data_IF_317180800212
#
_entry.id   IF_317180800212
#
_cell.length_a   1.000
_cell.length_b   1.000
_cell.length_c   1.000
_cell.angle_alpha   90.00
_cell.angle_beta   90.00
_cell.angle_gamma   90.00
#
_symmetry.space_group_name_H-M   'P 1'
#
loop_
_entity.id
_entity.type
_entity.pdbx_description
1 polymer ?
#
# COMPACT_ATOMS: atom_id res chain seq x y z
N UNK A 1 20.44 -9.09 19.49
CA UNK A 1 20.03 -8.07 18.20
C UNK A 1 20.63 -6.80 18.27
N UNK A 2 21.17 -6.09 17.18
CA UNK A 2 21.61 -4.47 17.54
C UNK A 2 20.98 -3.88 18.22
N UNK A 3 21.86 -2.55 18.16
CA UNK A 3 21.10 -1.70 19.68
C UNK A 3 20.43 -0.68 18.57
N UNK A 4 20.91 -0.64 17.34
CA UNK A 4 19.76 -0.29 16.54
C UNK A 4 19.54 -0.69 15.08
N UNK A 5 18.32 0.29 14.93
CA UNK A 5 17.34 -0.82 13.72
C UNK A 5 18.08 -0.60 12.13
N UNK A 6 19.05 -1.51 11.48
CA UNK A 6 19.34 -1.86 10.22
C UNK A 6 18.27 -2.79 9.18
N UNK A 7 18.70 -2.65 7.90
CA UNK A 7 18.81 -3.50 7.02
C UNK A 7 20.11 -4.62 7.01
N UNK A 8 19.68 -5.82 6.77
CA UNK A 8 20.99 -6.58 6.79
C UNK A 8 21.81 -6.24 4.86
N UNK A 9 20.56 -6.22 3.98
CA UNK A 9 21.03 -6.51 2.70
C UNK A 9 20.04 -5.41 1.85
N UNK A 10 20.49 -4.63 1.32
CA UNK A 10 19.74 -4.12 0.02
C UNK A 10 18.38 -4.92 -0.91
N UNK A 11 19.14 -5.96 -0.53
CA UNK A 11 17.65 -6.79 -1.48
C UNK A 11 16.24 -6.56 -0.14
N UNK A 12 16.46 -6.99 0.74
CA UNK A 12 16.10 -6.86 2.17
C UNK A 12 14.91 -5.28 2.22
N UNK A 13 15.84 -3.83 2.15
CA UNK A 13 15.40 -3.22 2.09
C UNK A 13 14.73 -2.87 1.13
N UNK A 14 14.88 -3.61 -0.33
CA UNK A 14 13.93 -3.60 -1.89
C UNK A 14 13.25 -3.72 -1.84
N UNK A 15 13.12 -5.49 -0.78
CA UNK A 15 11.31 -5.80 -0.92
C UNK A 15 10.78 -5.52 -0.09
N UNK A 16 11.44 -5.01 1.43
CA UNK A 16 10.48 -4.26 1.86
C UNK A 16 9.71 -3.23 1.68
N UNK A 17 10.37 -2.12 0.85
CA UNK A 17 10.21 -1.56 0.20
C UNK A 17 8.85 -1.40 -0.56
N UNK A 18 9.12 -2.51 -1.61
CA UNK A 18 8.32 -2.90 -2.83
C UNK A 18 7.07 -3.26 -1.38
N UNK A 19 7.19 -4.12 -0.86
CA UNK A 19 6.34 -4.66 -0.19
C UNK A 19 4.72 -3.76 0.56
N UNK A 20 5.63 -2.86 0.93
CA UNK A 20 4.89 -1.45 1.68
C UNK A 20 4.15 -0.85 0.27
N UNK A 21 4.48 -0.27 -0.64
CA UNK A 21 4.31 -0.04 -1.97
C UNK A 21 2.95 -0.90 -3.00
N UNK A 22 3.35 -2.21 -2.98
CA UNK A 22 2.07 -3.39 -3.35
C UNK A 22 1.66 -3.77 -2.20
N UNK A 23 0.58 -3.08 -2.13
CA UNK A 23 -0.84 -3.16 -0.74
C UNK A 23 -2.02 -3.63 -1.62
N UNK A 24 -2.82 -3.64 -0.97
CA UNK A 24 -4.83 -3.43 -1.71
C UNK A 24 -4.73 -3.04 -2.38
N UNK A 25 -4.23 -1.34 -2.51
CA UNK A 25 -4.55 -0.63 -3.34
C UNK A 25 -4.08 -0.97 -5.14
N UNK A 26 -2.75 -1.51 -5.45
CA UNK A 26 -2.09 -2.37 -6.36
C UNK A 26 -2.70 -3.70 -7.06
N UNK A 27 -3.52 -4.07 -6.01
CA UNK A 27 -4.05 -5.62 -6.40
C UNK A 27 -5.61 -5.13 -6.70
N UNK A 28 -6.23 -4.24 -6.67
CA UNK A 28 -7.79 -4.17 -6.47
C UNK A 28 -8.28 -2.72 -7.19
N UNK A 29 -7.49 -1.63 -6.78
CA UNK A 29 -7.98 -0.61 -6.99
C UNK A 29 -7.34 0.08 -8.18
N UNK A 30 -6.54 -0.47 -8.32
CA UNK A 30 -5.72 -0.40 -9.83
C UNK A 30 -6.61 -1.02 -11.04
N UNK A 31 -6.54 -2.03 -11.07
CA UNK A 31 -7.75 -2.70 -12.07
C UNK A 31 -8.94 -2.19 -12.08
N UNK A 32 -9.62 -2.19 -10.79
CA UNK A 32 -10.89 -1.73 -10.95
C UNK A 32 -10.95 0.33 -11.62
N UNK A 33 -9.99 0.95 -11.57
CA UNK A 33 -9.88 2.30 -11.89
C UNK A 33 -9.30 1.98 -13.44
N UNK A 34 -8.61 1.16 -13.91
CA UNK A 34 -8.04 1.21 -15.26
C UNK A 34 -9.64 0.44 -15.92
N UNK A 35 -10.25 -0.55 -15.06
CA UNK A 35 -11.35 -0.77 -15.89
C UNK A 35 -12.75 0.28 -16.39
N UNK A 36 -12.84 0.82 -15.55
CA UNK A 36 -13.97 2.10 -15.50
C UNK A 36 -13.17 3.13 -16.24
N UNK A 37 -12.30 3.28 -16.48
CA UNK A 37 -11.48 4.72 -16.82
C UNK A 37 -10.76 4.59 -17.94
N UNK A 38 -10.96 3.62 -19.77
CA UNK A 38 -10.57 3.64 -20.52
C UNK A 38 -9.05 2.37 -20.84
N UNK A 39 -9.26 1.39 -19.19
CA UNK A 39 -8.51 0.28 -19.98
C UNK A 39 -7.16 0.63 -19.94
N UNK A 40 -6.19 0.74 -21.34
CA UNK A 40 -5.01 0.90 -21.62
C UNK A 40 -4.62 2.25 -21.62
N UNK A 41 -5.82 3.34 -21.85
CA UNK A 41 -5.36 4.56 -21.88
C UNK A 41 -5.15 5.26 -20.17
N UNK A 42 -6.29 4.47 -19.31
CA UNK A 42 -5.75 4.83 -18.37
C UNK A 42 -4.14 4.21 -17.47
N UNK A 43 -4.32 2.75 -17.68
CA UNK A 43 -2.63 2.61 -17.39
C UNK A 43 -1.36 3.05 -17.97
N UNK A 44 -1.61 3.48 -19.48
CA UNK A 44 -0.45 4.51 -19.35
C UNK A 44 -0.47 5.74 -19.32
N UNK A 45 -1.69 6.87 -18.60
CA UNK A 45 -1.67 7.54 -17.48
C UNK A 45 -0.81 7.17 -16.56
N UNK A 46 -1.18 6.14 -15.89
CA UNK A 46 -0.87 6.23 -14.63
C UNK A 46 0.91 5.62 -14.67
N UNK A 47 0.93 4.80 -15.66
CA UNK A 47 2.76 4.54 -16.03
C UNK A 47 3.49 6.23 -16.34
N UNK A 48 3.57 6.66 -16.77
CA UNK A 48 3.41 8.39 -16.91
C UNK A 48 3.86 8.65 -15.37
N UNK A 49 2.46 8.91 -14.63
CA UNK A 49 2.53 9.31 -13.59
C UNK A 49 3.47 8.90 -12.27
N UNK A 50 3.87 7.60 -12.87
CA UNK A 50 4.20 6.72 -11.40
C UNK A 50 5.59 6.87 -12.12
N UNK A 51 6.32 7.29 -13.43
CA UNK A 51 7.61 7.09 -13.88
C UNK A 51 7.67 8.81 -13.63
N UNK A 52 7.07 10.23 -13.90
CA UNK A 52 7.47 11.00 -14.16
C UNK A 52 7.15 11.95 -12.57
N UNK A 53 6.44 11.57 -11.78
CA UNK A 53 6.25 11.52 -10.41
C UNK A 53 6.04 11.21 -9.02
N UNK A 54 5.99 9.81 -9.63
CA UNK A 54 6.15 8.70 -8.43
C UNK A 54 7.50 8.59 -7.97
N UNK A 55 8.53 8.48 -9.00
CA UNK A 55 9.70 7.80 -8.98
C UNK A 55 10.50 9.22 -8.44
N UNK A 56 10.27 10.18 -8.95
CA UNK A 56 11.46 11.44 -8.16
C UNK A 56 10.97 11.34 -6.88
N UNK A 57 9.87 11.46 -6.67
CA UNK A 57 9.11 11.71 -4.66
C UNK A 57 9.83 10.83 -4.21
N UNK A 58 10.13 9.07 -4.47
CA UNK A 58 10.41 8.09 -3.79
C UNK A 58 11.74 8.34 -3.70
N UNK A 59 12.51 9.10 -5.09
CA UNK A 59 13.77 9.32 -4.50
C UNK A 59 14.29 10.20 -3.75
N UNK A 60 12.87 11.18 -3.47
CA UNK A 60 13.01 12.09 -2.08
C UNK A 60 13.41 11.72 -1.03
N UNK A 61 11.89 11.01 -1.12
CA UNK A 61 11.89 9.94 0.67
C UNK A 61 12.77 9.44 0.66
N UNK A 62 13.64 8.89 -0.32
CA UNK A 62 14.70 7.61 0.16
C UNK A 62 16.24 8.49 0.46
N UNK A 63 16.25 9.62 -0.71
CA UNK A 63 17.40 10.81 -0.23
C UNK A 63 17.41 11.70 1.89
N UNK A 64 16.22 11.61 1.67
CA UNK A 64 15.93 12.45 3.18
C UNK A 64 16.21 11.63 4.12
N UNK A 65 15.09 10.51 3.79
CA UNK A 65 15.67 9.24 5.34
C UNK A 65 17.31 8.76 5.17
N UNK A 66 18.06 8.53 3.85
CA UNK A 66 19.36 8.31 3.66
C UNK A 66 20.48 9.37 4.18
N UNK A 67 19.71 10.07 4.11
CA UNK A 67 20.67 11.68 4.96
C UNK A 67 20.17 12.03 6.64
N UNK A 68 19.25 11.45 7.31
CA UNK A 68 18.93 12.03 8.50
C UNK A 68 19.24 10.59 9.07
N UNK A 69 19.30 9.49 8.64
CA UNK A 69 19.62 8.19 9.96
C UNK A 69 19.27 8.56 10.87
N UNK A 70 17.81 8.90 11.11
CA UNK A 70 16.73 8.77 12.50
C UNK A 70 15.50 8.67 11.90
N UNK A 71 14.86 8.67 12.82
CA UNK A 71 13.02 8.79 12.99
C UNK A 71 12.23 9.80 12.29
N UNK A 72 11.29 10.22 11.78
CA UNK A 72 10.76 10.82 11.16
C UNK A 72 10.56 12.34 11.67
N UNK A 73 9.87 11.90 13.50
CA UNK A 73 9.58 12.83 14.01
C UNK A 73 10.67 13.81 14.61
N UNK A 74 11.57 13.65 14.45
CA UNK A 74 13.03 14.28 14.32
C UNK A 74 13.81 14.74 13.10
N UNK A 75 13.57 13.87 12.51
CA UNK A 75 14.70 14.37 10.88
C UNK A 75 14.68 15.52 10.26
N UNK A 76 13.50 16.24 10.52
CA UNK A 76 13.79 17.85 9.25
C UNK A 76 14.58 18.43 10.57
N UNK A 77 14.18 18.70 11.97
CA UNK A 77 14.96 19.38 12.78
C UNK A 77 16.82 18.84 12.70
N UNK A 78 16.80 17.77 12.62
CA UNK A 78 18.34 17.17 12.12
C UNK A 78 18.88 17.70 11.04
N UNK A 79 18.23 17.94 9.86
CA UNK A 79 18.37 18.27 8.39
C UNK A 79 18.93 19.82 8.35
N UNK A 80 17.80 20.60 9.26
CA UNK A 80 17.47 22.04 8.78
C UNK A 80 17.87 22.59 9.93
N UNK A 81 17.67 22.10 11.36
CA UNK A 81 18.08 23.09 12.45
C UNK A 81 16.61 23.29 13.14
N UNK A 82 15.78 23.48 12.12
CA UNK A 82 14.24 23.92 12.72
C UNK A 82 13.28 23.20 12.99
N UNK A 83 13.11 23.04 14.55
CA UNK A 83 12.26 22.27 15.60
C UNK A 83 10.78 21.82 14.95
N UNK A 84 9.97 22.73 14.37
CA UNK A 84 8.72 22.95 14.10
C UNK A 84 8.44 22.02 12.89
N UNK A 85 9.68 22.03 12.00
CA UNK A 85 9.44 20.99 11.16
C UNK A 85 9.33 19.55 11.17
N UNK A 86 9.10 18.94 12.28
CA UNK A 86 8.69 17.68 12.89
C UNK A 86 7.03 17.32 13.00
N UNK A 87 6.67 18.45 12.84
CA UNK A 87 5.42 18.04 12.53
C UNK A 87 4.86 17.67 11.26
N UNK A 88 6.16 17.73 10.72
CA UNK A 88 5.42 16.70 8.99
C UNK A 88 6.11 15.60 9.31
N UNK A 89 6.80 14.91 10.27
CA UNK A 89 7.15 13.72 10.81
C UNK A 89 5.79 13.26 11.66
N UNK A 90 5.13 13.97 12.38
CA UNK A 90 4.28 13.76 13.39
C UNK A 90 2.38 13.69 12.36
N UNK A 91 2.77 14.18 11.48
CA UNK A 91 1.63 14.28 10.31
C UNK A 91 1.69 12.73 9.69
N UNK A 92 2.66 12.26 8.89
CA UNK A 92 3.36 11.10 9.03
C UNK A 92 2.72 10.06 10.03
N UNK A 93 3.25 10.10 10.82
CA UNK A 93 3.35 9.61 12.44
C UNK A 93 1.80 8.71 12.32
N UNK A 94 0.80 9.92 12.56
CA UNK A 94 -0.78 10.18 12.63
C UNK A 94 -1.41 9.40 11.49
N UNK A 95 -0.98 9.76 10.30
CA UNK A 95 -1.44 9.07 9.33
C UNK A 95 -1.45 7.46 9.03
N UNK A 96 -0.38 7.24 9.48
CA UNK A 96 -0.28 5.45 9.59
C UNK A 96 -0.77 4.72 10.36
N UNK A 97 -1.12 5.67 11.86
CA UNK A 97 -1.67 5.00 12.78
C UNK A 97 -3.27 4.63 12.79
N UNK A 98 -3.56 6.07 11.93
CA UNK A 98 -5.21 6.18 11.39
C UNK A 98 -5.08 4.82 10.04
N UNK A 99 -4.57 5.04 9.26
CA UNK A 99 -4.09 4.16 7.52
C UNK A 99 -4.42 2.59 8.51
N UNK A 100 -3.71 2.01 9.18
CA UNK A 100 -3.02 0.61 10.08
C UNK A 100 -4.50 0.51 10.39
N UNK A 101 -5.16 1.42 11.58
CA UNK A 101 -6.82 1.27 11.76
C UNK A 101 -7.52 0.40 10.77
N UNK A 102 -8.31 1.31 10.08
CA UNK A 102 -9.42 1.31 8.43
C UNK A 102 -8.75 -0.05 7.52
N UNK A 103 -7.08 -0.01 7.85
CA UNK A 103 -6.59 -0.94 6.43
C UNK A 103 -6.61 -2.54 7.53
N UNK A 104 -6.65 -2.45 8.78
CA UNK A 104 -6.49 -4.10 9.55
C UNK A 104 -8.32 -4.57 9.37
N UNK A 105 -9.18 -3.53 9.18
CA UNK A 105 -10.56 -4.31 8.87
C UNK A 105 -10.66 -4.59 7.14
N UNK A 106 -9.55 -4.88 6.53
CA UNK A 106 -10.12 -5.37 5.30
C UNK A 106 -9.13 -6.59 5.66
N UNK A 107 -8.00 -6.58 6.07
CA UNK A 107 -6.78 -7.69 6.72
C UNK A 107 -7.68 -8.44 7.01
N UNK A 108 -8.91 -7.99 8.01
CA UNK A 108 -9.30 -9.27 9.10
C UNK A 108 -10.38 -9.89 8.52
N UNK A 109 -10.94 -8.94 7.14
CA UNK A 109 -11.45 -9.80 6.32
C UNK A 109 -11.31 -11.03 5.43
N UNK A 110 -10.19 -10.99 5.06
CA UNK A 110 -8.92 -11.86 4.28
C UNK A 110 -8.94 -12.73 5.50
N UNK A 111 -8.31 -12.74 6.52
CA UNK A 111 -8.22 -13.91 7.38
C UNK A 111 -9.38 -14.73 7.83
N UNK A 112 -10.63 -13.78 7.97
CA UNK A 112 -11.61 -14.76 8.59
C UNK A 112 -12.18 -15.49 6.39
N UNK A 113 -12.03 -14.92 5.55
CA UNK A 113 -12.26 -15.70 4.03
C UNK A 113 -11.20 -16.82 4.39
N UNK A 114 -9.91 -16.70 4.46
CA UNK A 114 -9.13 -17.76 4.62
C UNK A 114 -9.10 -18.85 5.59
N UNK A 115 -10.18 -18.58 6.57
CA UNK A 115 -10.49 -19.40 7.66
C UNK A 115 -11.65 -20.26 7.03
N UNK A 116 -12.88 -19.58 6.48
CA UNK A 116 -13.99 -20.57 5.35
C UNK A 116 -13.52 -21.35 4.54
N UNK A 117 -12.79 -20.90 3.47
CA UNK A 117 -12.13 -21.96 2.59
C UNK A 117 -11.32 -22.98 3.21
N UNK A 118 -10.75 -22.46 3.85
CA UNK A 118 -9.86 -24.14 4.43
C UNK A 118 -11.23 -25.10 5.35
N UNK A 119 -11.79 -24.19 6.00
CA UNK A 119 -13.27 -25.10 6.51
C UNK A 119 -13.77 -26.01 5.50
N UNK A 120 -14.06 -25.55 4.61
CA UNK A 120 -14.73 -25.64 3.31
C UNK A 120 -13.88 -27.47 2.42
N UNK A 121 -12.61 -26.67 2.52
CA UNK A 121 -11.31 -27.80 2.17
C UNK A 121 -11.43 -29.17 2.91
N UNK A 122 -11.81 -28.96 4.12
CA UNK A 122 -11.58 -29.56 4.92
C UNK A 122 -13.01 -30.85 5.16
N UNK A 123 -14.27 -30.19 4.36
CA UNK A 123 -14.96 -30.74 4.06
C UNK A 123 -16.17 -30.62 5.83
N UNK A 124 -15.48 -29.94 6.60
CA UNK A 124 -16.41 -28.88 7.55
C UNK A 124 -17.42 -28.49 7.53
N UNK A 125 -17.32 -27.40 6.07
CA UNK A 125 -18.57 -27.28 5.89
C UNK A 125 -18.76 -27.54 4.68
N UNK A 126 -20.21 -27.70 4.17
CA UNK A 126 -20.80 -28.06 3.13
C UNK A 126 -21.26 -26.84 1.70
N UNK A 127 -21.00 -26.01 2.57
CA UNK A 127 -21.50 -24.59 1.83
C UNK A 127 -20.49 -24.36 0.63
N UNK A 128 -21.28 -23.98 -0.89
CA UNK A 128 -20.46 -23.48 -1.72
C UNK A 128 -19.77 -22.25 -1.66
N UNK A 129 -19.20 -21.77 -2.26
CA UNK A 129 -18.33 -20.85 -2.23
C UNK A 129 -19.14 -19.24 -2.73
N UNK A 130 -20.39 -19.37 -2.77
CA UNK A 130 -21.80 -18.50 -3.50
C UNK A 130 -22.41 -18.76 -2.49
N UNK A 131 -22.48 -19.13 -1.14
CA UNK A 131 -22.92 -19.07 -0.19
C UNK A 131 -22.77 -18.14 1.49
N UNK A 132 -21.49 -18.23 1.22
CA UNK A 132 -20.75 -16.95 2.08
C UNK A 132 -21.39 -15.76 1.44
N UNK A 133 -22.33 -14.87 2.21
CA UNK A 133 -22.72 -13.77 2.31
C UNK A 133 -21.93 -12.52 2.57
N UNK A 134 -21.12 -11.77 1.74
CA UNK A 134 -20.11 -10.99 2.50
C UNK A 134 -20.82 -9.81 3.23
N UNK A 135 -22.07 -9.42 2.79
CA UNK A 135 -22.94 -8.65 4.16
C UNK A 135 -23.64 -9.31 4.95
N UNK A 136 -23.66 -10.43 5.60
CA UNK A 136 -23.59 -11.59 6.45
C UNK A 136 -22.63 -11.47 7.43
N UNK A 137 -21.52 -12.00 6.68
CA UNK A 137 -20.16 -11.90 7.39
C UNK A 137 -19.73 -10.56 8.38
N UNK A 138 -19.70 -9.61 7.09
CA UNK A 138 -19.35 -7.61 7.83
C UNK A 138 -20.40 -7.45 8.73
N UNK A 139 -21.33 -7.80 8.78
CA UNK A 139 -22.33 -7.30 9.89
C UNK A 139 -22.50 -8.14 10.84
N UNK A 140 -21.63 -9.68 11.67
CA UNK A 140 -21.17 -9.96 12.25
C UNK A 140 -20.25 -8.94 13.07
N UNK A 141 -20.32 -8.50 14.58
CA UNK A 141 -19.06 -7.84 14.94
C UNK A 141 -18.48 -8.39 15.64
N UNK A 142 -18.33 -9.87 16.22
CA UNK A 142 -17.68 -11.08 17.02
C UNK A 142 -16.47 -11.17 16.07
N UNK A 143 -17.20 -11.60 14.93
CA UNK A 143 -16.22 -12.35 13.73
C UNK A 143 -15.44 -11.70 13.25
N UNK A 144 -15.80 -9.96 12.99
CA UNK A 144 -14.93 -9.31 12.06
C UNK A 144 -13.84 -8.46 13.32
N UNK A 145 -14.33 -8.51 14.38
CA UNK A 145 -13.44 -7.67 15.36
C UNK A 145 -12.09 -8.74 15.73
N UNK A 146 -12.69 -10.16 15.54
CA UNK A 146 -11.88 -11.29 16.16
C UNK A 146 -10.60 -11.58 15.18
N UNK A 147 -11.20 -11.51 13.67
CA UNK A 147 -10.56 -11.25 12.39
C UNK A 147 -9.34 -10.07 12.40
N UNK A 148 -10.01 -8.95 12.93
CA UNK A 148 -8.84 -8.14 12.76
C UNK A 148 -7.89 -7.80 13.56
N UNK A 149 -8.26 -8.40 14.90
CA UNK A 149 -7.20 -8.50 16.05
C UNK A 149 -6.14 -9.54 15.88
N UNK A 150 -6.59 -10.40 14.91
CA UNK A 150 -5.64 -11.07 14.58
C UNK A 150 -4.91 -10.98 13.66
N UNK A 151 -5.55 -10.26 12.56
CA UNK A 151 -4.17 -9.72 11.56
C UNK A 151 -3.81 -8.25 12.49
N UNK A 152 -3.93 -7.97 13.03
CA UNK A 152 -3.06 -6.50 13.89
C UNK A 152 -1.86 -7.64 14.51
N UNK A 153 -2.11 -8.60 14.75
CA UNK A 153 -1.34 -9.76 16.04
C UNK A 153 -0.19 -9.99 14.95
N UNK A 154 -0.46 -10.71 13.68
CA UNK A 154 0.63 -11.62 12.61
C UNK A 154 0.88 -10.00 12.28
N UNK A 155 0.73 -9.07 12.33
CA UNK A 155 1.72 -7.41 11.75
C UNK A 155 2.66 -7.34 13.39
N UNK A 156 1.65 -7.47 14.39
CA UNK A 156 2.94 -6.87 15.54
C UNK A 156 3.55 -8.29 15.80
N UNK A 157 3.54 -9.19 15.52
CA UNK A 157 4.42 -10.13 16.20
C UNK A 157 6.05 -10.03 14.88
N UNK A 158 5.44 -9.96 13.86
CA UNK A 158 6.68 -9.19 12.09
C UNK A 158 7.56 -8.19 13.17
N UNK A 159 6.77 -7.24 13.60
CA UNK A 159 7.63 -5.61 14.32
C UNK A 159 8.37 -5.91 15.14
N UNK A 160 7.72 -6.82 16.23
CA UNK A 160 8.55 -6.63 17.55
C UNK A 160 9.95 -7.68 17.25
N UNK A 161 10.06 -8.52 16.00
CA UNK A 161 11.02 -8.80 15.32
C UNK A 161 12.52 -8.06 14.84
N UNK A 162 12.38 -7.04 14.83
CA UNK A 162 12.92 -6.07 14.49
C UNK A 162 12.89 -6.14 13.13
N UNK A 163 13.50 -5.10 12.68
CA UNK A 163 14.01 -4.96 11.01
C UNK A 163 15.07 -6.00 10.54
N UNK A 164 16.07 -6.70 10.51
CA UNK A 164 16.69 -7.87 10.16
C UNK A 164 15.61 -8.96 10.50
N UNK A 165 15.27 -8.97 11.80
CA UNK A 165 14.97 -10.21 12.39
C UNK A 165 13.98 -10.68 11.87
N UNK A 166 12.71 -9.91 11.67
CA UNK A 166 11.17 -9.28 11.40
C UNK A 166 11.10 -9.15 10.15
N UNK A 167 11.26 -7.91 9.73
CA UNK A 167 10.43 -7.34 8.48
C UNK A 167 11.60 -7.88 7.07
N UNK A 168 13.12 -7.64 6.92
CA UNK A 168 13.61 -8.27 6.00
C UNK A 168 13.41 -9.96 5.76
N UNK A 169 12.96 -10.47 6.91
CA UNK A 169 12.61 -12.15 6.67
C UNK A 169 11.26 -12.91 5.67
N UNK A 170 10.45 -11.46 6.84
CA UNK A 170 8.89 -11.69 6.41
C UNK A 170 8.40 -11.36 4.85
N UNK A 171 9.53 -10.12 4.17
CA UNK A 171 9.22 -9.31 3.19
C UNK A 171 10.54 -10.22 2.03
N UNK A 172 11.28 -10.97 2.29
CA UNK A 172 12.10 -11.72 1.73
C UNK A 172 11.52 -13.55 1.68
N UNK A 173 10.46 -13.55 2.20
CA UNK A 173 9.44 -14.73 1.76
C UNK A 173 8.46 -14.09 1.02
N UNK A 174 7.72 -13.61 1.83
CA UNK A 174 6.25 -12.93 1.15
C UNK A 174 6.09 -12.52 -0.45
N UNK A 175 7.55 -11.57 -0.93
CA UNK A 175 7.20 -10.70 -1.73
C UNK A 175 7.20 -11.69 -3.21
N UNK A 176 8.83 -12.62 -3.10
CA UNK A 176 8.18 -13.97 -4.17
C UNK A 176 7.49 -14.24 -4.57
N UNK A 177 7.05 -15.01 -3.00
CA UNK A 177 6.03 -15.97 -3.36
C UNK A 177 4.23 -15.37 -3.48
N UNK A 178 3.70 -14.21 -3.34
CA UNK A 178 3.04 -12.75 -3.86
C UNK A 178 3.31 -13.04 -5.78
N UNK A 179 4.38 -13.03 -5.96
CA UNK A 179 4.69 -12.48 -7.65
C UNK A 179 4.10 -14.20 -8.37
N UNK A 180 4.92 -15.30 -7.43
CA UNK A 180 4.61 -16.85 -7.73
C UNK A 180 2.98 -17.27 -8.13
N UNK A 181 2.57 -17.00 -6.80
CA UNK A 181 1.11 -17.08 -7.08
C UNK A 181 -0.09 -16.39 -7.50
N UNK A 182 0.60 -14.96 -7.84
CA UNK A 182 -0.05 -13.99 -8.75
C UNK A 182 0.14 -14.71 -10.27
N UNK A 183 1.45 -15.02 -10.69
CA UNK A 183 1.77 -15.62 -11.89
C UNK A 183 1.04 -16.77 -12.25
N UNK A 184 0.56 -17.72 -11.04
CA UNK A 184 -0.53 -18.88 -11.52
C UNK A 184 -1.61 -18.23 -11.80
N UNK A 185 -1.95 -17.31 -11.12
CA UNK A 185 -3.81 -17.05 -11.08
C UNK A 185 -3.64 -16.41 -12.36
N UNK A 186 -2.51 -15.34 -12.91
CA UNK A 186 -2.68 -15.13 -14.26
C UNK A 186 -2.71 -15.98 -15.48
N UNK A 187 -1.78 -17.00 -15.24
CA UNK A 187 -2.37 -17.91 -16.45
C UNK A 187 -3.20 -18.68 -16.54
N UNK A 188 -3.71 -19.09 -14.98
CA UNK A 188 -5.33 -19.35 -14.81
C UNK A 188 -6.21 -18.72 -15.52
N UNK A 189 -6.15 -17.41 -15.72
CA UNK A 189 -6.89 -16.28 -16.08
C UNK A 189 -6.96 -15.92 -17.70
N UNK A 190 -5.68 -16.44 -18.31
CA UNK A 190 -5.53 -16.62 -19.14
C UNK A 190 -6.06 -17.64 -20.12
N UNK A 191 -6.33 -19.22 -19.28
CA UNK A 191 -6.61 -19.36 -19.74
C UNK A 191 -7.99 -20.00 -20.07
N UNK A 192 -8.79 -19.35 -20.11
CA UNK A 192 -10.38 -19.20 -19.55
C UNK A 192 -11.20 -19.07 -20.65
N UNK A 193 -11.97 -19.58 -21.43
CA UNK A 193 -13.09 -19.63 -22.62
C UNK A 193 -13.13 -17.72 -22.72
N UNK A 194 -13.20 -16.94 -23.72
CA UNK A 194 -13.26 -15.31 -23.50
C UNK A 194 -12.03 -14.61 -23.44
N UNK A 195 -10.54 -15.28 -22.52
CA UNK A 195 -9.57 -14.63 -21.81
C UNK A 195 -9.51 -13.27 -22.38
N UNK A 196 -9.39 -13.53 -23.91
CA UNK A 196 -8.88 -12.81 -24.60
C UNK A 196 -9.12 -11.04 -24.84
N UNK A 197 -10.37 -11.29 -24.62
CA UNK A 197 -11.69 -9.91 -24.63
C UNK A 197 -11.49 -9.27 -23.25
N UNK A 198 -11.48 -10.29 -22.10
CA UNK A 198 -10.88 -9.23 -21.25
C UNK A 198 -9.61 -8.60 -20.78
N UNK A 199 -8.14 -9.72 -21.72
CA UNK A 199 -6.91 -8.88 -21.87
C UNK A 199 -7.37 -7.79 -22.97
N UNK A 200 -7.70 -7.47 -23.69
CA UNK A 200 -8.38 -6.30 -24.80
C UNK A 200 -9.23 -5.03 -23.74
N UNK A 201 -9.74 -5.36 -23.01
CA UNK A 201 -10.61 -4.75 -22.34
C UNK A 201 -9.49 -3.98 -21.07
N UNK A 202 -8.68 -4.72 -20.60
CA UNK A 202 -7.53 -4.32 -19.87
C UNK A 202 -6.45 -3.19 -20.69
N UNK A 203 -6.00 -4.08 -21.71
CA UNK A 203 -4.75 -3.03 -22.03
C UNK A 203 -5.18 -2.40 -23.07
N UNK A 204 -6.69 -2.42 -24.52
CA UNK A 204 -6.77 -1.52 -25.52
C UNK A 204 -7.14 -0.22 -24.69
N UNK A 205 -6.12 0.55 -25.30
CA UNK A 205 -6.61 2.45 -24.72
C UNK A 205 -7.92 2.71 -25.72
N UNK A 206 -8.65 2.82 -25.06
CA UNK A 206 -10.05 3.68 -24.91
C UNK A 206 -9.88 5.41 -24.62
N UNK A 207 -9.45 6.49 -25.26
CA UNK A 207 -9.12 7.23 -25.03
C UNK A 207 -10.29 8.04 -24.96
N UNK A 208 -11.59 8.06 -25.38
CA UNK A 208 -12.88 8.19 -25.53
C UNK A 208 -12.87 7.93 -23.97
N UNK A 209 -13.16 7.28 -23.44
CA UNK A 209 -13.26 6.60 -21.81
C UNK A 209 -12.97 7.98 -21.07
N UNK A 210 -11.64 8.48 -21.06
CA UNK A 210 -10.65 8.94 -20.56
C UNK A 210 -11.55 10.39 -19.98
N UNK A 211 -12.05 10.45 -18.59
CA UNK A 211 -12.41 11.71 -18.53
C UNK A 211 -11.19 12.60 -17.62
N UNK A 212 -11.91 13.72 -17.26
CA UNK A 212 -10.71 14.68 -16.39
C UNK A 212 -10.41 14.02 -15.02
N UNK A 213 -11.87 13.59 -14.74
CA UNK A 213 -11.75 12.54 -13.23
C UNK A 213 -10.66 11.26 -13.31
N UNK A 214 -10.66 10.66 -14.73
CA UNK A 214 -9.82 9.61 -14.98
C UNK A 214 -8.38 10.18 -14.97
N UNK A 215 -8.40 11.26 -15.35
CA UNK A 215 -6.64 11.58 -15.28
C UNK A 215 -5.93 11.65 -14.02
N UNK A 216 -6.70 12.43 -12.69
CA UNK A 216 -6.37 12.74 -11.46
C UNK A 216 -6.23 11.54 -11.12
N UNK A 217 -7.63 10.23 -11.19
CA UNK A 217 -7.51 9.05 -10.28
C UNK A 217 -6.05 8.70 -11.03
N UNK A 218 -5.72 8.43 -12.30
CA UNK A 218 -4.15 7.89 -12.61
C UNK A 218 -3.21 8.32 -11.73
N UNK A 219 -2.82 9.68 -11.77
CA UNK A 219 -2.44 10.30 -10.80
C UNK A 219 -2.26 10.10 -9.17
N UNK A 220 -3.77 10.00 -8.84
CA UNK A 220 -3.84 9.88 -7.46
C UNK A 220 -2.76 8.56 -6.91
N UNK A 221 -3.10 7.60 -7.85
CA UNK A 221 -2.63 6.14 -7.80
C UNK A 221 -1.68 5.96 -7.45
N UNK A 222 -0.89 6.96 -8.88
CA UNK A 222 0.61 6.81 -8.75
C UNK A 222 1.46 7.30 -6.85
N UNK A 223 0.67 7.90 -6.19
CA UNK A 223 1.32 8.69 -5.04
C UNK A 223 0.42 7.45 -3.93
N UNK A 224 -0.37 7.05 -3.98
CA UNK A 224 -1.23 6.30 -3.47
C UNK A 224 -0.41 5.21 -3.33
N UNK A 225 0.07 4.48 -4.29
CA UNK A 225 0.86 2.91 -4.75
C UNK A 225 2.01 3.04 -4.25
N UNK A 226 2.65 3.97 -4.36
CA UNK A 226 3.85 4.17 -3.67
C UNK A 226 4.28 4.20 -2.40
N UNK A 227 3.36 4.66 -1.50
CA UNK A 227 3.04 4.83 -0.61
C UNK A 227 3.74 6.45 0.57
N UNK A 228 3.43 7.04 -0.91
CA UNK A 228 4.19 8.81 -0.39
C UNK A 228 3.36 9.57 0.56
N UNK A 229 4.39 10.47 1.30
CA UNK A 229 3.64 11.26 1.85
C UNK A 229 3.19 11.28 3.22
N UNK A 230 3.24 9.36 3.32
CA UNK A 230 2.96 9.29 5.23
C UNK A 230 4.62 9.24 5.95
N UNK A 231 5.97 9.76 5.18
CA UNK A 231 6.69 9.84 5.72
C UNK A 231 7.42 8.16 5.85
N UNK A 232 6.78 6.93 5.23
CA UNK A 232 7.17 5.53 5.52
C UNK A 232 8.26 4.83 4.99
N UNK A 233 8.36 5.76 3.43
CA UNK A 233 9.60 5.26 2.97
C UNK A 233 11.07 6.22 3.18
N UNK A 234 10.51 7.49 4.11
CA UNK A 234 11.74 7.97 4.38
C UNK A 234 12.30 6.73 5.82
N UNK A 235 11.22 6.67 6.44
CA UNK A 235 11.85 5.47 8.07
C UNK A 235 12.54 4.29 7.44
N UNK A 236 12.05 3.59 6.23
CA UNK A 236 12.23 2.72 5.57
C UNK A 236 14.19 3.27 5.12
N UNK A 237 14.38 4.17 4.57
CA UNK A 237 15.34 4.16 3.84
C UNK A 237 16.60 5.02 4.98
N UNK A 238 15.96 5.14 6.30
CA UNK A 238 16.49 5.71 7.62
C UNK A 238 17.58 5.02 7.87
N UNK A 239 17.06 2.98 7.68
CA UNK A 239 17.80 1.39 8.08
C UNK A 239 18.51 1.51 7.02
N UNK A 240 18.88 2.14 5.75
CA UNK A 240 19.53 1.82 4.31
C UNK A 240 21.08 1.17 5.31
N UNK A 241 21.46 0.49 4.15
CA UNK A 241 22.77 0.34 4.12
C UNK A 241 23.37 1.29 3.29
N UNK A 242 24.59 1.69 3.67
CA UNK A 242 25.34 2.95 3.35
C UNK A 242 25.44 2.82 1.92
N UNK A 243 26.19 1.47 1.26
CA UNK A 243 26.24 0.98 0.05
C UNK A 243 25.16 0.86 -1.21
N UNK A 244 23.78 1.22 -0.10
CA UNK A 244 22.60 1.27 -1.15
C UNK A 244 22.54 2.19 -2.25
N UNK A 245 22.39 1.99 -3.25
CA UNK A 245 21.97 2.79 -4.63
C UNK A 245 20.76 3.66 -4.50
N UNK A 246 20.51 4.42 -3.86
CA UNK A 246 18.94 5.16 -4.08
C UNK A 246 17.89 5.06 -5.19
N UNK A 247 18.94 5.42 -6.23
CA UNK A 247 18.04 5.37 -8.00
C UNK A 247 17.75 4.31 -8.27
N UNK A 248 18.63 2.86 -8.13
CA UNK A 248 18.31 1.85 -8.30
C UNK A 248 17.21 0.80 -7.41
N UNK A 249 17.16 1.23 -5.96
CA UNK A 249 16.75 0.55 -5.73
C UNK A 249 14.82 1.44 -6.00
N UNK A 250 14.67 2.66 -5.94
CA UNK A 250 13.32 3.28 -5.84
C UNK A 250 12.73 2.88 -7.26
N UNK A 251 14.21 2.55 -8.14
CA UNK A 251 13.36 2.24 -10.06
C UNK A 251 12.77 0.69 -9.98
N UNK A 252 13.74 -0.09 -9.30
CA UNK A 252 13.37 -1.41 -8.80
C UNK A 252 11.67 -1.43 -8.52
N UNK A 253 11.48 -0.93 -7.19
CA UNK A 253 10.48 -0.75 -6.69
C UNK A 253 9.15 -0.39 -7.22
N UNK A 254 9.51 0.78 -8.28
CA UNK A 254 8.65 1.28 -9.26
C UNK A 254 8.51 0.46 -10.02
N UNK A 255 9.34 -0.35 -10.86
CA UNK A 255 9.04 -1.57 -12.06
C UNK A 255 8.18 -2.59 -11.63
N UNK A 256 8.67 -3.35 -9.81
CA UNK A 256 7.82 -4.46 -9.28
C UNK A 256 6.31 -3.78 -8.96
N UNK A 257 6.43 -2.58 -8.97
CA UNK A 257 5.02 -1.75 -8.14
C UNK A 257 3.82 -2.07 -9.80
N UNK A 258 4.77 -1.32 -10.80
CA UNK A 258 3.89 -1.29 -12.02
C UNK A 258 3.54 -3.00 -12.52
N UNK A 259 4.57 -3.90 -12.44
CA UNK A 259 4.49 -4.92 -12.93
C UNK A 259 3.16 -5.99 -12.35
N UNK A 260 3.26 -6.20 -10.75
CA UNK A 260 2.11 -6.43 -10.38
C UNK A 260 0.56 -5.54 -10.46
N UNK A 261 0.88 -4.54 -10.77
CA UNK A 261 -0.84 -3.43 -11.04
C UNK A 261 -1.14 -4.50 -12.32
N UNK A 262 -0.44 -4.56 -13.27
CA UNK A 262 -0.97 -4.86 -14.52
C UNK A 262 -1.09 -6.01 -14.19
N UNK A 263 -0.02 -7.30 -13.68
CA UNK A 263 -0.52 -8.70 -13.33
C UNK A 263 -1.89 -8.91 -12.65
N UNK A 264 -2.15 -7.92 -11.20
CA UNK A 264 -3.36 -8.12 -10.72
C UNK A 264 -4.47 -7.74 -11.84
N UNK A 265 -4.59 -7.02 -12.82
CA UNK A 265 -5.48 -6.30 -14.12
C UNK A 265 -5.75 -7.82 -14.70
N UNK A 266 -4.24 -8.71 -15.51
CA UNK A 266 -4.63 -9.33 -15.92
C UNK A 266 -5.16 -10.70 -15.18
N UNK A 267 -4.94 -11.04 -13.60
CA UNK A 267 -5.64 -11.72 -13.22
C UNK A 267 -7.22 -11.61 -12.76
N UNK A 268 -7.70 -10.38 -13.31
CA UNK A 268 -8.76 -10.41 -13.03
C UNK A 268 -9.73 -10.37 -13.60
N UNK A 269 -9.58 -9.21 -14.94
CA UNK A 269 -10.24 -9.32 -15.97
C UNK A 269 -10.71 -9.97 -16.64
N UNK A 270 -9.73 -11.19 -17.38
CA UNK A 270 -10.29 -12.34 -18.17
C UNK A 270 -11.07 -12.92 -17.55
N UNK A 271 -10.84 -13.20 -16.26
CA UNK A 271 -11.74 -14.23 -15.45
C UNK A 271 -13.35 -13.45 -15.54
N UNK A 272 -13.55 -12.23 -15.09
CA UNK A 272 -14.51 -11.27 -15.15
C UNK A 272 -15.47 -11.15 -16.33
N UNK A 273 -14.62 -11.15 -17.53
CA UNK A 273 -15.14 -10.98 -18.95
C UNK A 273 -15.88 -12.06 -18.76
N UNK A 274 -15.10 -13.52 -18.94
CA UNK A 274 -15.95 -15.18 -19.22
C UNK A 274 -16.82 -15.90 -18.61
N UNK A 275 -17.06 -14.78 -16.95
CA UNK A 275 -18.34 -14.62 -16.65
C UNK A 275 -19.17 -14.09 -16.26
N UNK A 276 -19.04 -12.75 -17.47
CA UNK A 276 -20.22 -12.10 -17.48
C UNK A 276 -20.24 -11.34 -16.09
N UNK A 277 -18.98 -10.56 -15.14
CA UNK A 277 -18.76 -10.24 -14.41
C UNK A 277 -18.79 -8.32 -14.48
N UNK A 278 -19.02 -7.60 -13.81
CA UNK A 278 -18.69 -6.45 -14.11
C UNK A 278 -17.77 -5.97 -12.57
N UNK A 279 -16.43 -5.00 -13.15
CA UNK A 279 -15.79 -4.20 -12.08
C UNK A 279 -16.60 -4.05 -11.11
N UNK A 280 -16.09 -4.03 -10.00
CA UNK A 280 -16.79 -3.62 -8.96
C UNK A 280 -16.17 -2.49 -8.22
N UNK A 281 -16.50 -1.45 -7.43
CA UNK A 281 -15.71 -0.65 -6.41
C UNK A 281 -15.37 -1.42 -5.29
N UNK A 282 -14.57 -1.04 -4.51
CA UNK A 282 -14.24 -1.32 -2.98
C UNK A 282 -13.82 -2.96 -3.01
N UNK A 283 -13.69 -3.63 -1.88
CA UNK A 283 -13.23 -4.46 -1.41
C UNK A 283 -14.05 -5.81 -1.93
N UNK A 284 -15.52 -5.16 -2.74
CA UNK A 284 -16.93 -5.65 -2.91
C UNK A 284 -16.15 -6.87 -4.20
N UNK A 285 -14.94 -6.62 -4.58
CA UNK A 285 -14.86 -7.07 -6.08
C UNK A 285 -13.88 -8.74 -5.27
N UNK A 286 -13.12 -8.57 -4.30
CA UNK A 286 -12.45 -9.52 -3.87
C UNK A 286 -13.12 -10.54 -3.30
N UNK A 287 -14.78 -9.73 -2.33
CA UNK A 287 -15.08 -11.04 -1.75
C UNK A 287 -16.72 -11.67 -2.06
N UNK A 288 -17.33 -10.22 -3.03
CA UNK A 288 -18.32 -11.09 -3.60
C UNK A 288 -18.20 -11.38 -4.77
N UNK A 289 -17.23 -10.84 -6.02
CA UNK A 289 -17.03 -11.17 -7.08
C UNK A 289 -16.55 -12.69 -7.41
N UNK A 290 -15.34 -12.28 -6.96
CA UNK A 290 -13.98 -13.33 -7.36
C UNK A 290 -14.73 -14.87 -6.65
N UNK A 291 -15.27 -14.90 -5.68
CA UNK A 291 -15.37 -16.04 -5.35
C UNK A 291 -16.74 -16.53 -6.38
N UNK A 292 -17.34 -16.39 -7.05
CA UNK A 292 -18.55 -16.05 -7.87
C UNK A 292 -17.60 -16.78 -9.38
N UNK A 293 -16.68 -15.94 -9.26
CA UNK A 293 -15.59 -16.05 -10.82
C UNK A 293 -15.35 -17.79 -10.40
N UNK A 294 -14.51 -17.64 -9.11
CA UNK A 294 -13.45 -19.36 -8.85
C UNK A 294 -14.72 -20.14 -8.64
N UNK A 295 -15.64 -20.27 -8.51
CA UNK A 295 -16.75 -21.14 -8.38
C UNK A 295 -17.27 -22.16 -9.82
N UNK A 296 -16.80 -21.20 -10.49
CA UNK A 296 -17.35 -21.59 -12.01
C UNK A 296 -16.10 -22.25 -12.40
N UNK A 297 -14.89 -22.12 -12.04
CA UNK A 297 -13.81 -22.88 -12.22
C UNK A 297 -13.40 -24.20 -12.08
N UNK A 298 -12.71 -25.23 -12.71
CA UNK A 298 -12.42 -26.51 -12.09
C UNK A 298 -11.17 -26.09 -10.74
N UNK A 299 -11.22 -27.07 -9.96
CA UNK A 299 -10.40 -26.33 -8.80
C UNK A 299 -10.26 -24.90 -8.22
N UNK A 300 -11.57 -24.51 -8.15
CA UNK A 300 -11.92 -22.84 -8.27
C UNK A 300 -11.32 -22.57 -6.78
N UNK A 301 -11.68 -23.54 -5.45
CA UNK A 301 -12.08 -23.43 -4.35
C UNK A 301 -10.30 -23.32 -4.30
N UNK A 302 -9.12 -24.28 -5.00
CA UNK A 302 -7.92 -23.70 -4.41
C UNK A 302 -6.78 -22.64 -4.74
N UNK A 303 -7.80 -22.11 -6.59
CA UNK A 303 -7.40 -20.87 -7.13
C UNK A 303 -7.82 -20.19 -6.41
N UNK A 304 -8.88 -19.82 -5.45
CA UNK A 304 -9.50 -18.68 -4.82
C UNK A 304 -8.37 -19.06 -3.47
N UNK A 305 -8.46 -20.02 -2.74
CA UNK A 305 -7.52 -20.09 -1.45
C UNK A 305 -5.92 -19.33 -1.81
N UNK A 306 -5.35 -19.77 -3.19
CA UNK A 306 -4.13 -19.05 -3.04
C UNK A 306 -4.09 -17.24 -3.67
N UNK A 307 -5.04 -17.34 -4.18
CA UNK A 307 -5.81 -15.74 -4.53
C UNK A 307 -5.41 -14.76 -2.66
N UNK A 308 -6.60 -15.76 -2.20
CA UNK A 308 -6.49 -14.90 -0.84
C UNK A 308 -5.03 -14.54 0.02
N UNK A 309 -4.67 -15.93 -0.03
CA UNK A 309 -3.33 -15.61 0.50
C UNK A 309 -2.35 -14.85 0.19
N UNK A 310 -2.08 -14.48 -1.75
CA UNK A 310 -1.31 -13.43 -2.07
C UNK A 310 -2.20 -12.28 -1.32
N UNK A 311 -3.25 -12.03 -1.81
CA UNK A 311 -3.97 -10.76 -1.00
C UNK A 311 -3.33 -10.79 0.79
N UNK A 312 -3.59 -11.65 1.14
CA UNK A 312 -2.99 -11.66 2.61
C UNK A 312 -1.41 -11.24 2.65
N UNK A 313 -0.58 -11.65 1.83
CA UNK A 313 0.64 -11.18 1.52
C UNK A 313 0.80 -9.62 1.48
N UNK A 314 -0.06 -9.67 0.22
CA UNK A 314 0.25 -7.74 0.08
C UNK A 314 -0.34 -6.97 1.45
N UNK A 315 -1.35 -7.24 1.82
CA UNK A 315 -1.79 -6.74 2.76
C UNK A 315 -0.43 -6.71 3.91
N UNK A 316 -0.43 -7.46 4.42
CA UNK A 316 0.69 -7.95 5.82
C UNK A 316 2.14 -7.32 5.17
N UNK A 317 2.85 -7.35 4.32
CA UNK A 317 3.76 -6.46 4.13
C UNK A 317 3.44 -5.07 4.31
N UNK A 318 2.29 -4.20 3.70
CA UNK A 318 2.13 -2.98 3.38
C UNK A 318 1.79 -2.69 5.18
N UNK A 319 0.92 -3.27 5.82
CA UNK A 319 0.98 -3.12 7.38
C UNK A 319 1.67 -3.19 8.41
N UNK A 320 2.91 -4.21 7.83
CA UNK A 320 4.26 -3.95 8.50
C UNK A 320 4.91 -2.82 8.68
N UNK A 321 4.52 -2.06 7.46
CA UNK A 321 5.60 -0.60 6.89
C UNK A 321 4.90 0.37 7.78
N UNK A 322 3.08 0.33 8.27
CA UNK A 322 2.42 1.12 8.87
C UNK A 322 2.83 1.39 10.01
N UNK A 323 2.48 0.14 11.17
CA UNK A 323 3.28 -0.37 12.22
C UNK A 323 4.21 -0.04 12.68
N UNK A 324 5.20 -0.36 11.53
CA UNK A 324 7.19 -0.21 12.01
C UNK A 324 7.04 1.62 11.86
N UNK A 325 6.42 2.47 10.83
CA UNK A 325 6.75 3.77 11.11
C UNK A 325 6.72 4.20 12.68
N UNK A 326 5.91 3.92 13.17
CA UNK A 326 5.14 4.10 14.37
C UNK A 326 5.64 3.74 15.59
N UNK A 327 6.33 2.53 15.55
CA UNK A 327 7.68 1.77 16.59
C UNK A 327 8.54 2.48 16.51
N UNK A 328 9.53 2.88 15.21
CA UNK A 328 10.29 3.67 14.94
C UNK A 328 10.62 5.15 15.96
N UNK A 329 9.19 5.74 15.52
CA UNK A 329 9.42 7.20 16.55
C UNK A 329 9.43 7.23 17.68
N UNK A 330 8.91 6.29 18.43
CA UNK A 330 8.37 6.12 20.15
C UNK A 330 9.58 5.43 20.31
N UNK A 331 9.98 4.17 19.57
CA UNK A 331 11.79 3.76 19.74
C UNK A 331 12.69 4.85 19.97
N UNK A 332 12.75 5.40 18.84
CA UNK A 332 14.01 6.65 18.71
C UNK A 332 15.00 5.91 18.37
N UNK A 333 14.44 4.58 17.71
CA UNK A 333 15.40 3.78 17.01
C UNK A 333 16.06 2.79 17.68
N UNK A 334 15.65 2.64 19.09
CA UNK A 334 16.11 2.16 20.01
C UNK A 334 15.73 0.53 20.15
N UNK A 335 16.32 -0.47 19.46
CA UNK A 335 15.25 -2.17 19.47
C UNK A 335 15.22 -2.76 21.16
N UNK A 336 16.15 -2.20 22.66
CA UNK A 336 15.61 -2.96 23.37
C UNK A 336 14.05 -2.51 23.84
N UNK A 337 13.45 -1.34 23.57
CA UNK A 337 12.05 -0.65 23.58
C UNK A 337 11.17 -1.35 22.76
N UNK A 338 11.77 -1.87 21.06
CA UNK A 338 10.74 -2.18 20.53
C UNK A 338 9.84 -3.46 20.74
N UNK A 339 9.94 -4.40 21.36
CA UNK A 339 8.61 -5.10 22.05
C UNK A 339 7.50 -4.18 22.44
N UNK A 340 8.06 -3.79 23.73
CA UNK A 340 7.06 -3.07 24.43
C UNK A 340 6.05 -2.09 23.49
N UNK A 341 6.81 -1.02 22.78
CA UNK A 341 6.33 -0.29 21.88
C UNK A 341 5.33 -0.86 20.56
N UNK A 342 6.18 -1.94 20.09
CA UNK A 342 5.09 -2.68 18.89
C UNK A 342 3.64 -3.22 20.01
N UNK A 343 3.74 -3.79 21.17
CA UNK A 343 2.52 -3.91 21.35
C UNK A 343 1.53 -3.02 22.08
N UNK A 344 2.15 -2.03 22.30
CA UNK A 344 1.44 -0.69 22.76
C UNK A 344 1.00 -0.21 21.93
N UNK A 345 1.56 0.27 20.85
CA UNK A 345 1.09 0.81 19.12
C UNK A 345 -0.19 -0.11 18.45
N UNK A 346 0.44 -1.96 18.62
CA UNK A 346 -0.82 -2.69 18.28
C UNK A 346 -2.21 -2.40 19.20
N UNK A 347 -2.20 -2.45 20.29
CA UNK A 347 -3.22 -2.22 21.25
C UNK A 347 -4.03 -1.34 21.13
N UNK A 348 -3.33 0.21 20.53
CA UNK A 348 -4.21 1.13 19.99
C UNK A 348 -4.35 1.42 19.17
N UNK A 349 -3.88 0.77 18.11
CA UNK A 349 -4.30 0.34 16.83
C UNK A 349 -5.75 -0.15 16.99
N UNK A 350 -5.76 -1.45 17.43
CA UNK A 350 -6.72 -2.07 17.72
C UNK A 350 -7.64 -1.41 18.50
N UNK A 351 -7.64 -0.79 19.10
CA UNK A 351 -8.90 -0.28 20.29
C UNK A 351 -9.55 1.20 19.53
N UNK A 352 -8.41 1.77 18.63
CA UNK A 352 -9.33 2.70 17.78
C UNK A 352 -9.71 2.33 16.59
N UNK A 353 -9.55 1.04 15.59
CA UNK A 353 -9.91 0.53 14.57
C UNK A 353 -11.40 -0.46 15.03
N UNK A 354 -11.86 -0.62 16.56
CA UNK A 354 -12.95 -1.27 16.48
C UNK A 354 -13.70 -0.81 15.89
N UNK A 355 -14.46 1.06 16.15
CA UNK A 355 -15.30 2.00 15.52
C UNK A 355 -15.50 1.37 14.08
N UNK A 356 -14.69 1.34 13.51
CA UNK A 356 -14.31 1.23 11.84
C UNK A 356 -14.83 0.09 11.24
N UNK A 357 -14.64 -1.42 12.24
CA UNK A 357 -15.23 -2.49 11.51
C UNK A 357 -16.21 -2.58 12.09
N UNK A 358 -17.25 -1.87 13.31
CA UNK A 358 -18.54 -2.06 13.43
C UNK A 358 -19.39 -1.02 12.83
N UNK A 359 -18.31 -0.21 11.71
CA UNK A 359 -19.05 0.69 11.19
C UNK A 359 -19.75 -0.16 9.61
N UNK A 360 -19.59 -1.09 9.28
CA UNK A 360 -19.53 -2.22 8.36
C UNK A 360 -21.40 -3.63 9.35
N UNK A 361 -21.38 -2.97 10.70
CA UNK A 361 -22.56 -4.08 11.63
C UNK A 361 -22.93 -2.68 12.78
N UNK A 362 -22.57 -2.95 13.66
CA UNK A 362 -23.93 -1.92 14.54
C UNK A 362 -23.70 -0.34 14.63
N UNK A 363 -22.82 -0.27 14.02
CA UNK A 363 -22.46 1.35 13.95
C UNK A 363 -22.51 1.89 12.43
N UNK A 364 -23.44 1.06 11.55
CA UNK A 364 -23.51 1.74 9.91
C UNK A 364 -24.65 2.62 10.13
N UNK A 365 -25.24 3.01 10.97
CA UNK A 365 -26.02 4.14 10.79
C UNK A 365 -25.48 5.29 11.06
N UNK A 366 -24.49 5.64 12.32
CA UNK A 366 -23.53 6.69 12.67
C UNK A 366 -22.77 6.91 11.58
N UNK A 367 -23.13 7.97 10.47
CA UNK A 367 -22.82 8.63 9.48
C UNK A 367 -22.20 10.24 9.85
N UNK A 368 -21.42 10.73 9.34
CA UNK A 368 -21.09 12.07 9.42
C UNK A 368 -19.96 13.05 8.32
N UNK A 369 -19.82 13.93 7.80
CA UNK A 369 -18.75 14.13 7.34
C UNK A 369 -18.87 13.30 6.00
N UNK A 370 -17.55 12.22 5.81
CA UNK A 370 -17.23 11.92 4.22
C UNK A 370 -18.20 10.76 4.62
N UNK A 371 -18.94 10.19 5.47
CA UNK A 371 -19.59 9.06 5.57
C UNK A 371 -20.11 8.13 7.02
N UNK A 372 -19.68 7.20 6.90
CA UNK A 372 -19.20 5.92 8.07
C UNK A 372 -17.87 6.41 8.87
N UNK A 373 -17.78 5.92 9.99
CA UNK A 373 -16.63 5.79 11.02
C UNK A 373 -15.75 5.47 9.72
N UNK A 374 -15.78 4.29 9.16
CA UNK A 374 -14.46 3.75 8.26
C UNK A 374 -13.90 4.57 6.72
N UNK A 375 -15.34 5.55 6.37
CA UNK A 375 -15.16 6.35 5.49
C UNK A 375 -14.25 7.84 6.04
N UNK A 376 -14.68 8.03 7.10
CA UNK A 376 -14.26 9.43 7.61
C UNK A 376 -12.55 9.13 8.02
N UNK A 377 -12.09 8.12 8.36
CA UNK A 377 -10.93 7.50 8.69
C UNK A 377 -10.05 7.58 7.02
N UNK A 378 -10.57 6.92 6.26
CA UNK A 378 -10.12 6.21 5.24
C UNK A 378 -9.86 8.15 4.70
N UNK A 379 -10.59 9.01 4.25
CA UNK A 379 -10.72 10.61 4.12
C UNK A 379 -9.55 11.09 4.50
N UNK A 380 -9.40 11.23 5.99
CA UNK A 380 -9.34 12.04 7.09
C UNK A 380 -7.26 11.54 6.11
N UNK A 381 -7.05 10.17 6.02
CA UNK A 381 -5.74 10.01 5.87
C UNK A 381 -5.28 10.11 4.43
N UNK A 382 -6.31 9.55 3.20
CA UNK A 382 -5.97 9.26 2.22
C UNK A 382 -6.07 11.00 1.31
N UNK A 383 -7.13 11.91 1.70
CA UNK A 383 -7.49 13.09 0.95
C UNK A 383 -6.96 14.15 1.82
N UNK A 384 -6.53 14.11 3.22
CA UNK A 384 -5.64 15.35 4.02
C UNK A 384 -4.33 14.93 4.13
N UNK A 385 -4.15 13.73 5.73
CA UNK A 385 -2.63 13.74 6.02
C UNK A 385 -1.65 13.59 5.12
N UNK A 386 -2.10 12.82 3.93
CA UNK A 386 -0.86 11.93 3.33
C UNK A 386 -0.89 13.53 1.81
N UNK A 387 -1.55 13.79 1.63
CA UNK A 387 -0.95 14.98 0.43
C UNK A 387 -0.43 16.02 1.43
N UNK A 388 -0.75 16.61 2.70
CA UNK A 388 0.07 17.43 3.40
C UNK A 388 1.44 16.95 3.45
N UNK A 389 1.02 15.98 4.02
CA UNK A 389 2.83 15.15 4.52
C UNK A 389 3.79 14.92 3.22
N UNK A 390 3.39 15.29 1.85
CA UNK A 390 4.07 15.04 0.68
C UNK A 390 4.18 16.55 0.56
N UNK A 391 3.21 17.24 0.60
CA UNK A 391 3.70 19.33 0.46
C UNK A 391 4.86 19.36 0.97
N UNK A 392 4.48 19.24 3.06
CA UNK A 392 5.16 19.54 3.30
C UNK A 392 6.51 19.25 3.15
N UNK A 393 6.79 17.51 2.98
CA UNK A 393 8.19 16.62 2.53
C UNK A 393 8.91 17.64 1.64
N UNK A 394 8.27 17.92 -0.08
CA UNK A 394 8.50 18.07 -0.84
C UNK A 394 9.14 20.06 -0.38
N UNK A 395 8.35 20.87 -0.11
CA UNK A 395 8.59 21.85 0.48
C UNK A 395 10.04 22.06 0.91
N UNK A 396 9.96 20.92 2.10
CA UNK A 396 11.70 21.23 3.13
C UNK A 396 12.55 21.19 1.79
N UNK A 397 12.50 19.68 1.50
CA UNK A 397 13.73 19.19 0.40
C UNK A 397 13.81 20.51 -0.29
N UNK A 398 12.74 20.75 -1.60
CA UNK A 398 13.22 21.81 -2.25
C UNK A 398 13.84 23.44 -2.01
N UNK A 399 13.56 23.99 -0.51
CA UNK A 399 13.39 25.39 -0.02
C UNK A 399 14.14 25.36 0.90
N UNK A 400 14.50 24.56 1.86
CA UNK A 400 15.05 24.78 2.60
C UNK A 400 16.82 23.60 2.63
N UNK A 401 16.38 22.90 2.02
CA UNK A 401 17.84 22.05 2.37
C UNK A 401 18.38 21.70 1.47
N UNK A 402 20.10 21.97 2.16
CA UNK A 402 21.15 22.25 1.07
C UNK A 402 21.13 22.17 -0.06
N UNK A 403 21.59 22.53 -1.59
CA UNK A 403 21.36 21.98 -2.35
C UNK A 403 22.56 20.70 -2.48
N UNK A 404 23.45 21.31 -2.41
CA UNK A 404 25.01 20.40 -2.03
C UNK A 404 25.21 18.95 -1.27
N UNK A 405 24.46 19.32 -0.10
CA UNK A 405 24.18 17.85 0.61
C UNK A 405 22.82 17.14 0.26
N UNK A 406 22.22 17.05 -0.80
CA UNK A 406 21.05 16.52 -1.52
C UNK A 406 21.85 16.04 -2.72
N UNK A 407 22.82 16.79 -3.43
CA UNK A 407 24.05 16.28 -4.70
C UNK A 407 24.38 15.26 -4.10
N UNK A 408 25.04 15.26 -2.69
CA UNK A 408 26.09 14.54 -2.26
C UNK A 408 25.36 13.12 -1.76
N UNK A 409 23.85 13.21 -1.32
CA UNK A 409 23.35 11.64 -1.11
C UNK A 409 22.36 11.43 -2.07
N UNK A 410 22.41 12.22 -3.48
CA UNK A 410 21.63 11.50 -4.61
C UNK A 410 22.34 10.76 -4.90
N UNK A 411 23.56 10.09 -4.64
CA UNK A 411 24.94 9.28 -4.84
C UNK A 411 25.23 9.38 -6.62
N UNK A 412 26.09 8.60 -7.28
CA UNK A 412 26.98 8.87 -8.50
C UNK A 412 25.71 9.02 -9.33
N UNK A 413 26.32 10.14 -10.13
CA UNK A 413 24.99 10.53 -11.08
C UNK A 413 25.66 10.50 -12.48
N UNK A 414 25.94 9.36 -13.02
CA UNK A 414 26.56 9.21 -14.48
C UNK A 414 25.71 10.03 -15.74
N UNK A 415 24.41 10.09 -15.24
CA UNK A 415 23.31 10.75 -16.35
C UNK A 415 22.81 12.08 -15.69
N UNK A 416 23.68 12.84 -15.23
CA UNK A 416 23.30 14.34 -14.78
C UNK A 416 21.56 14.50 -14.71
N UNK A 417 21.71 13.26 -13.81
CA UNK A 417 19.80 13.61 -13.48
C UNK A 417 19.82 14.46 -12.42
N UNK A 418 20.41 14.81 -11.51
CA UNK A 418 20.45 15.33 -9.82
C UNK A 418 19.71 16.77 -10.20
N UNK A 419 20.03 17.78 -11.10
CA UNK A 419 19.60 18.55 -12.12
C UNK A 419 18.16 18.84 -12.18
N UNK A 420 17.93 18.39 -13.48
CA UNK A 420 16.42 17.41 -13.36
C UNK A 420 15.52 17.46 -12.42
N UNK A 421 15.98 16.45 -11.30
CA UNK A 421 15.35 16.12 -10.11
C UNK A 421 15.24 17.21 -9.25
N UNK A 422 16.35 18.16 -9.13
CA UNK A 422 16.19 18.84 -7.52
C UNK A 422 15.18 19.94 -8.42
N UNK A 423 15.64 20.36 -9.96
CA UNK A 423 14.51 21.58 -10.27
C UNK A 423 12.97 21.04 -10.38
N UNK A 424 12.59 19.75 -10.42
CA UNK A 424 11.14 18.94 -10.53
C UNK A 424 10.40 19.17 -9.10
N UNK A 425 11.31 18.79 -8.45
CA UNK A 425 10.77 18.47 -6.66
C UNK A 425 10.38 20.25 -6.08
N UNK A 426 11.67 20.95 -7.06
CA UNK A 426 11.93 22.03 -6.39
C UNK A 426 10.36 23.12 -6.66
N UNK A 427 10.29 22.99 -8.10
CA UNK A 427 9.17 23.70 -8.44
C UNK A 427 7.99 23.24 -8.77
N UNK A 428 7.91 22.03 -9.60
CA UNK A 428 7.03 21.24 -10.24
C UNK A 428 6.25 20.37 -9.40
N UNK A 429 6.81 19.35 -8.12
CA UNK A 429 6.21 18.52 -7.73
C UNK A 429 5.01 19.16 -6.58
N UNK A 430 5.65 20.41 -5.92
CA UNK A 430 4.63 21.28 -5.25
C UNK A 430 3.53 21.49 -5.93
N UNK A 431 3.18 22.18 -6.88
CA UNK A 431 2.20 22.29 -7.89
C UNK A 431 1.15 21.27 -8.03
N UNK A 432 1.79 20.16 -8.56
CA UNK A 432 1.02 18.95 -8.99
C UNK A 432 0.41 18.15 -7.13
N UNK A 433 1.21 18.29 -6.49
CA UNK A 433 0.79 17.62 -5.09
C UNK A 433 -0.37 18.64 -4.55
N UNK A 434 -0.69 20.12 -5.02
CA UNK A 434 -1.35 20.80 -4.50
C UNK A 434 -3.01 20.41 -5.46
N UNK A 435 -2.13 20.16 -6.96
CA UNK A 435 -3.49 19.42 -7.57
C UNK A 435 -4.19 19.02 -7.06
N UNK A 436 -3.60 17.37 -7.31
CA UNK A 436 -3.83 16.27 -6.75
C UNK A 436 -4.62 16.39 -5.19
N UNK A 437 -4.54 17.50 -4.34
CA UNK A 437 -5.17 17.91 -2.90
C UNK A 437 -6.21 18.37 -3.43
N UNK A 438 -6.16 19.19 -4.41
CA UNK A 438 -7.84 20.11 -4.00
C UNK A 438 -8.76 18.65 -4.95
N UNK A 439 -8.48 18.27 -5.68
CA UNK A 439 -8.96 17.18 -6.25
C UNK A 439 -9.38 16.37 -5.95
N UNK A 440 -8.56 15.86 -4.06
CA UNK A 440 -9.36 14.85 -3.71
C UNK A 440 -9.99 15.28 -2.95
N UNK A 441 -9.87 17.06 -2.69
CA UNK A 441 -11.23 17.30 -1.49
C UNK A 441 -12.78 17.46 -2.35
N UNK A 442 -13.02 17.70 -3.33
CA UNK A 442 -13.79 17.63 -4.46
C UNK A 442 -14.12 16.56 -5.18
#
# INVERSE_FOLDING_TARGET
>A
MSKESQWKTSTGFILASAGSAIGLGAMWKFPYMAGIYGGGAFLSLFLLFTIFVGLPLLIMEFTVGKMGRTYTTQIYSKLTGKKWLNLIGWNGNLAVFVLFGFYSVIGGWIIIYIGHVILQMLSLEHNSLTQISFEGMISNPWITVVGQGIFIALTMVIVMLGVEGGLEKASKIMMPLLFIFLLIIVIKSLTLDGALEGVQYILQPRIQDISMQGVLFALGQSFFTLSLGTTGMITYASYAPKAMTIKSSALSIVVMNIMISVMAGLAIFPALHTFGYYPQEGPGLLFKVLPLVFSKMHFGIAFYFIFLILFLFAALTSSISLLELNVSNFTKNDNSKRKVVAMIASALVFIISIPATLSFSTLNNFKFLAGTIFDNMDFLVSNILMPLGALGTTLVVGQLLDKKLLKENFGKDKFKLFIPWYYLIKYVMPLVIILVFLVQLF
#
